data_IF_675881696978
#
_entry.id   IF_675881696978
#
_cell.length_a   1.000
_cell.length_b   1.000
_cell.length_c   1.000
_cell.angle_alpha   90.00
_cell.angle_beta   90.00
_cell.angle_gamma   90.00
#
_symmetry.space_group_name_H-M   'P 1'
#
loop_
_entity.id
_entity.type
_entity.pdbx_description
1 polymer ?
#
# COMPACT_ATOMS: atom_id res chain seq x y z
N UNK A 1 -24.48 7.01 -16.91
CA UNK A 1 -23.55 6.87 -17.39
C UNK A 1 -22.31 6.99 -16.59
N UNK A 2 -21.78 6.18 -16.80
CA UNK A 2 -19.93 6.07 -15.88
C UNK A 2 -19.46 7.11 -16.42
N UNK A 3 -18.33 7.88 -16.16
CA UNK A 3 -17.65 8.79 -17.48
C UNK A 3 -16.41 8.33 -17.44
N UNK A 4 -15.84 7.97 -18.82
CA UNK A 4 -15.15 7.09 -19.44
C UNK A 4 -13.73 7.71 -18.72
N UNK A 5 -13.37 9.05 -18.33
CA UNK A 5 -12.38 9.42 -18.24
C UNK A 5 -11.93 9.07 -16.44
N UNK A 6 -13.07 8.65 -15.69
CA UNK A 6 -13.15 7.71 -14.32
C UNK A 6 -11.84 6.60 -14.41
N UNK A 7 -12.42 6.26 -15.55
CA UNK A 7 -11.69 4.34 -16.07
C UNK A 7 -10.55 4.74 -16.28
N UNK A 8 -9.64 6.10 -16.83
CA UNK A 8 -8.35 5.96 -17.10
C UNK A 8 -7.37 6.35 -16.04
N UNK A 9 -7.84 6.82 -15.11
CA UNK A 9 -7.27 7.85 -13.93
C UNK A 9 -6.49 6.75 -13.15
N UNK A 10 -6.21 5.58 -13.14
CA UNK A 10 -5.31 4.65 -12.29
C UNK A 10 -4.88 3.35 -13.03
N UNK A 11 -4.26 4.01 -14.12
CA UNK A 11 -3.61 2.76 -14.93
C UNK A 11 -2.03 2.71 -14.59
N UNK A 12 -1.34 3.64 -13.50
CA UNK A 12 -0.01 3.71 -13.29
C UNK A 12 0.43 2.05 -12.93
N UNK A 13 1.10 0.83 -13.59
CA UNK A 13 1.94 -0.26 -12.98
C UNK A 13 2.64 -0.31 -12.31
N UNK A 14 2.90 -1.41 -11.43
CA UNK A 14 3.85 -1.63 -10.48
C UNK A 14 4.92 -1.42 -11.04
N UNK A 15 5.05 -1.51 -12.32
CA UNK A 15 6.60 -1.47 -13.03
C UNK A 15 6.81 -0.15 -13.09
N UNK A 16 6.41 0.93 -13.26
CA UNK A 16 6.56 2.20 -13.69
C UNK A 16 6.55 2.94 -12.62
N UNK A 17 5.87 2.26 -11.44
CA UNK A 17 6.15 3.01 -10.17
C UNK A 17 6.90 2.57 -9.31
N UNK A 18 8.01 1.22 -9.84
CA UNK A 18 9.23 1.35 -9.54
C UNK A 18 10.27 1.77 -10.35
N UNK A 19 9.81 1.95 -11.22
CA UNK A 19 10.99 2.70 -12.19
C UNK A 19 11.09 4.67 -11.72
N UNK A 20 9.63 4.72 -11.56
CA UNK A 20 10.12 6.24 -11.11
C UNK A 20 10.65 6.57 -9.31
N UNK A 21 9.88 5.54 -8.27
CA UNK A 21 10.75 5.66 -6.95
C UNK A 21 12.83 5.35 -7.50
N UNK A 22 12.75 4.54 -8.33
CA UNK A 22 14.57 3.98 -8.33
C UNK A 22 14.67 5.37 -9.19
N UNK A 23 14.32 6.60 -9.46
CA UNK A 23 14.78 7.12 -9.87
C UNK A 23 14.48 8.91 -9.07
N UNK A 24 14.06 9.07 -8.26
CA UNK A 24 13.58 9.96 -7.12
C UNK A 24 14.28 9.17 -5.85
N UNK A 25 14.25 10.58 -4.83
CA UNK A 25 14.64 10.65 -3.78
C UNK A 25 14.78 9.05 -2.60
N UNK A 26 13.37 8.34 -2.83
CA UNK A 26 13.32 7.02 -2.46
C UNK A 26 14.05 6.19 -2.55
N UNK A 27 15.06 6.08 -3.60
CA UNK A 27 16.12 5.18 -4.72
C UNK A 27 16.34 4.38 -3.37
N UNK A 28 16.62 3.14 -3.71
CA UNK A 28 16.98 2.02 -2.38
C UNK A 28 15.97 2.00 -1.28
N UNK A 29 14.98 2.56 -1.37
CA UNK A 29 14.23 2.66 -0.16
C UNK A 29 13.05 2.12 0.17
N UNK A 30 12.62 1.12 -1.10
CA UNK A 30 11.32 1.01 -1.23
C UNK A 30 11.47 -1.02 -1.50
N UNK A 31 10.83 -1.85 -0.66
CA UNK A 31 10.45 -3.00 -0.89
C UNK A 31 8.96 -3.86 -1.37
N UNK A 32 8.81 -4.75 -1.89
CA UNK A 32 7.23 -5.72 -2.10
C UNK A 32 7.73 -6.26 -1.03
N UNK A 33 6.64 -6.33 -0.15
CA UNK A 33 6.25 -7.21 1.15
C UNK A 33 5.18 -8.33 0.90
N UNK A 34 5.03 -9.70 0.62
CA UNK A 34 4.38 -10.40 0.82
C UNK A 34 3.27 -10.34 1.77
N UNK A 35 2.37 -10.37 1.67
CA UNK A 35 1.55 -10.40 2.85
C UNK A 35 0.70 -12.22 3.40
N UNK A 36 1.37 -12.78 2.65
CA UNK A 36 1.34 -14.56 2.15
C UNK A 36 -0.11 -14.96 2.07
N UNK A 37 -0.90 -13.85 2.18
CA UNK A 37 -2.28 -14.25 1.81
C UNK A 37 -2.61 -14.90 0.01
N UNK A 38 -3.44 -15.70 0.01
CA UNK A 38 -3.68 -15.93 -1.32
C UNK A 38 -4.78 -14.47 -1.96
N UNK A 39 -5.28 -14.69 -3.09
CA UNK A 39 -5.55 -13.20 -4.28
C UNK A 39 -6.85 -13.51 -3.82
N UNK A 40 -7.86 -14.65 -3.04
CA UNK A 40 -9.01 -14.53 -3.00
C UNK A 40 -9.18 -14.75 -1.59
N UNK A 41 -8.14 -14.66 -0.28
CA UNK A 41 -8.54 -14.39 0.83
C UNK A 41 -9.15 -13.75 1.60
N UNK A 42 -10.42 -13.67 2.22
CA UNK A 42 -11.39 -12.75 2.64
C UNK A 42 -10.86 -12.09 4.16
N UNK A 43 -9.36 -12.64 4.82
CA UNK A 43 -8.98 -12.04 5.99
C UNK A 43 -7.85 -12.50 5.57
N UNK A 44 -6.64 -12.04 7.04
CA UNK A 44 -5.58 -12.71 7.30
C UNK A 44 -6.11 -13.97 8.03
N UNK A 45 -5.42 -15.27 7.46
CA UNK A 45 -5.39 -16.26 8.57
C UNK A 45 -4.29 -16.17 9.38
N UNK A 46 -4.72 -17.13 10.47
CA UNK A 46 -4.31 -17.31 11.79
C UNK A 46 -2.01 -16.98 11.63
N UNK A 47 -1.67 -16.31 12.00
CA UNK A 47 -0.33 -16.17 12.50
C UNK A 47 0.53 -15.58 10.87
N UNK A 48 -0.33 -15.29 9.64
CA UNK A 48 -0.34 -14.48 8.49
C UNK A 48 0.28 -13.11 9.28
N UNK A 49 -0.44 -12.65 9.97
CA UNK A 49 -0.34 -11.26 9.61
C UNK A 49 0.91 -10.75 10.78
N UNK A 50 0.58 -11.50 11.82
CA UNK A 50 2.17 -11.92 12.53
C UNK A 50 3.74 -12.10 11.92
N UNK A 51 3.59 -12.89 10.65
CA UNK A 51 4.89 -13.01 9.67
C UNK A 51 4.98 -11.97 8.69
N UNK A 52 3.79 -11.41 8.43
CA UNK A 52 4.13 -10.09 7.67
C UNK A 52 5.01 -8.95 8.36
N UNK A 53 4.55 -8.76 9.29
CA UNK A 53 4.58 -7.60 10.91
C UNK A 53 5.97 -7.99 11.23
N UNK A 54 6.70 -9.46 11.07
CA UNK A 54 7.47 -9.82 11.64
C UNK A 54 8.60 -9.30 10.71
N UNK A 55 8.41 -9.45 9.41
CA UNK A 55 9.21 -8.93 7.91
C UNK A 55 9.60 -7.23 7.95
N UNK A 56 8.36 -6.72 8.80
CA UNK A 56 8.73 -5.06 9.00
C UNK A 56 9.67 -4.84 9.73
N UNK A 57 9.35 -5.79 11.02
CA UNK A 57 10.74 -5.41 11.91
C UNK A 57 11.46 -6.20 12.17
N UNK A 58 12.06 -6.91 11.08
CA UNK A 58 13.17 -7.32 10.56
C UNK A 58 14.04 -6.52 9.75
N UNK A 59 13.29 -5.67 9.35
CA UNK A 59 13.85 -4.69 8.29
C UNK A 59 13.78 -3.43 9.38
N UNK A 60 13.75 -3.48 10.42
CA UNK A 60 13.69 -1.95 10.92
C UNK A 60 12.67 -1.07 11.10
N UNK A 61 11.48 -1.29 10.40
CA UNK A 61 10.40 -0.68 10.05
C UNK A 61 9.33 0.11 10.99
N UNK A 62 9.69 1.51 11.44
CA UNK A 62 8.76 1.88 12.59
C UNK A 62 7.59 2.27 11.78
N UNK A 63 7.01 3.55 11.76
CA UNK A 63 6.58 4.20 10.21
C UNK A 63 7.31 3.69 9.14
N UNK A 64 5.69 3.62 8.04
CA UNK A 64 6.07 3.01 6.72
C UNK A 64 4.86 3.78 5.21
N UNK A 65 5.29 4.39 4.78
CA UNK A 65 4.42 4.66 3.87
C UNK A 65 4.01 3.29 2.69
N UNK A 66 2.87 3.14 2.46
CA UNK A 66 3.01 1.71 1.44
C UNK A 66 2.12 2.39 0.17
N UNK A 67 2.00 1.50 -0.92
CA UNK A 67 1.15 1.23 -1.95
C UNK A 67 0.38 -0.21 -2.06
N UNK A 68 -0.88 -0.23 -2.00
CA UNK A 68 -1.57 -0.93 -2.69
C UNK A 68 -2.17 -0.74 -4.16
N UNK A 69 -2.05 -2.34 -4.73
CA UNK A 69 -2.38 -2.47 -5.84
C UNK A 69 -3.90 -2.97 -6.07
N UNK A 70 -4.34 -3.10 -7.59
CA UNK A 70 -5.60 -3.80 -7.71
C UNK A 70 -5.07 -4.67 -8.95
N UNK A 71 -5.98 -5.41 -9.18
CA UNK A 71 -5.31 -6.19 -10.50
C UNK A 71 -6.26 -5.89 -11.47
N UNK A 72 -5.91 -6.00 -12.68
CA UNK A 72 -6.21 -6.10 -14.10
C UNK A 72 -5.60 -7.17 -15.25
N UNK A 73 -6.19 -8.00 -15.77
CA UNK A 73 -5.87 -8.76 -16.45
C UNK A 73 -4.66 -9.04 -16.33
N UNK A 74 -3.95 -9.94 -15.12
CA UNK A 74 -2.89 -10.21 -14.58
C UNK A 74 -1.61 -9.36 -14.39
N UNK A 75 -2.08 -8.18 -14.36
CA UNK A 75 -1.08 -6.97 -14.21
C UNK A 75 -1.62 -6.23 -12.73
N UNK A 76 -0.79 -5.87 -11.90
CA UNK A 76 -0.99 -4.98 -11.26
C UNK A 76 -0.80 -3.55 -11.17
N UNK A 77 -1.37 -2.66 -10.44
CA UNK A 77 -1.98 -1.16 -11.08
C UNK A 77 -2.20 -0.33 -9.39
N UNK A 78 -1.53 0.62 -9.28
CA UNK A 78 -2.04 1.47 -8.02
C UNK A 78 -2.64 2.04 -7.89
N UNK A 79 -3.38 1.76 -6.31
CA UNK A 79 -4.66 2.62 -6.26
C UNK A 79 -4.43 3.90 -5.02
N UNK A 80 -3.78 2.92 -4.35
CA UNK A 80 -4.10 3.49 -2.85
C UNK A 80 -2.59 4.07 -2.38
N UNK A 81 -2.45 4.65 -2.02
CA UNK A 81 -0.72 5.52 -0.68
C UNK A 81 -1.75 5.43 0.74
N UNK A 82 -0.71 4.88 1.27
CA UNK A 82 -1.34 5.56 3.04
C UNK A 82 0.12 5.08 4.11
N UNK A 83 -0.05 5.44 5.20
CA UNK A 83 1.21 5.24 5.79
C UNK A 83 0.69 4.10 7.09
N UNK A 84 1.24 3.93 7.55
CA UNK A 84 0.85 2.32 8.94
C UNK A 84 2.38 2.13 9.73
N UNK A 85 2.36 1.91 11.02
CA UNK A 85 3.20 1.46 12.10
C UNK A 85 3.42 -0.05 12.11
N UNK A 86 4.55 -0.48 12.25
CA UNK A 86 5.01 -1.77 12.77
C UNK A 86 4.62 -2.48 14.02
N UNK A 87 4.85 -3.31 14.47
CA UNK A 87 5.07 -3.83 15.95
C UNK A 87 5.73 -3.30 16.62
N UNK A 88 6.92 -2.65 16.25
CA UNK A 88 7.86 -1.60 16.77
C UNK A 88 7.06 -0.44 17.28
N UNK A 89 6.25 0.29 16.83
CA UNK A 89 5.80 1.54 17.22
C UNK A 89 4.39 1.00 17.60
N UNK A 90 3.88 0.06 17.62
CA UNK A 90 2.05 -0.39 17.61
C UNK A 90 2.47 -1.71 17.74
N UNK A 91 3.10 -1.97 19.41
CA UNK A 91 3.23 -3.27 20.07
C UNK A 91 2.24 -4.33 20.17
N UNK A 92 0.97 -3.69 20.15
CA UNK A 92 -0.70 -4.73 21.01
C UNK A 92 -1.38 -5.12 19.23
N UNK A 93 -1.08 -3.98 18.02
CA UNK A 93 -2.14 -3.60 17.07
C UNK A 93 -1.23 -4.00 15.81
N UNK A 94 -0.33 -3.92 15.62
CA UNK A 94 0.75 -3.90 14.43
C UNK A 94 0.25 -2.98 13.45
N UNK A 95 0.45 -3.29 12.40
CA UNK A 95 -0.21 -2.28 10.80
C UNK A 95 -2.05 -2.16 10.92
N UNK A 96 -2.33 -1.36 10.17
CA UNK A 96 -3.88 -1.21 10.12
C UNK A 96 -3.93 -1.32 8.76
N UNK A 97 -3.68 -2.27 8.21
CA UNK A 97 -3.64 -2.65 6.29
C UNK A 97 -4.38 -4.11 6.47
N UNK A 98 -5.73 -4.00 5.26
CA UNK A 98 -6.71 -4.97 5.45
C UNK A 98 -6.39 -4.32 3.71
N UNK A 99 -7.88 -5.89 3.34
CA UNK A 99 -8.12 -5.87 1.61
C UNK A 99 -9.72 -5.82 1.94
N UNK A 100 -10.11 -4.80 2.74
CA UNK A 100 -11.72 -5.23 2.83
C UNK A 100 -12.36 -4.15 1.95
N UNK A 101 -13.37 -5.25 0.86
CA UNK A 101 -14.13 -4.68 -0.68
C UNK A 101 -15.22 -3.74 0.06
N UNK A 102 -15.58 -3.88 1.20
CA UNK A 102 -16.78 -3.19 1.25
C UNK A 102 -17.32 -1.89 0.60
N UNK A 103 -18.14 -1.15 -0.62
CA UNK A 103 -18.14 -0.47 -0.89
C UNK A 103 -18.88 1.04 -0.56
N UNK A 104 -19.20 0.80 0.46
CA UNK A 104 -19.50 1.96 1.24
C UNK A 104 -18.18 2.96 2.16
N UNK A 105 -17.38 2.32 1.92
CA UNK A 105 -15.66 2.12 2.42
C UNK A 105 -14.84 3.27 2.07
N UNK A 106 -15.17 4.07 1.69
CA UNK A 106 -13.99 4.85 1.16
C UNK A 106 -14.14 4.65 -0.81
N UNK A 107 -13.28 5.83 -1.06
CA UNK A 107 -13.33 6.23 -2.83
C UNK A 107 -12.81 4.95 -3.51
N UNK A 108 -11.43 4.35 -2.79
CA UNK A 108 -11.00 3.13 -3.45
C UNK A 108 -11.57 2.24 -3.51
N UNK A 109 -12.53 1.99 -2.81
CA UNK A 109 -13.16 0.94 -2.44
C UNK A 109 -14.27 1.26 -3.61
N UNK A 110 -15.28 2.27 -3.80
CA UNK A 110 -16.08 2.46 -4.66
C UNK A 110 -15.66 2.35 -5.91
N UNK A 111 -14.34 3.02 -6.03
CA UNK A 111 -13.95 2.73 -7.57
C UNK A 111 -13.56 1.35 -8.09
N UNK A 112 -13.04 0.57 -7.31
CA UNK A 112 -13.08 -1.09 -7.11
C UNK A 112 -14.71 -1.84 -8.24
N UNK A 113 -15.52 -1.38 -7.11
CA UNK A 113 -16.32 -1.66 -7.35
C UNK A 113 -17.69 -1.43 -8.32
N UNK A 114 -17.30 -0.12 -8.68
CA UNK A 114 -17.87 0.04 -9.93
C UNK A 114 -17.21 0.00 -10.99
N UNK A 115 -15.68 -0.43 -11.38
CA UNK A 115 -15.09 -0.93 -12.06
C UNK A 115 -14.81 -2.54 -12.14
N UNK A 116 -15.64 -3.16 -11.61
CA UNK A 116 -15.23 -4.71 -11.40
C UNK A 116 -13.73 -4.89 -11.48
N UNK A 117 -13.53 -4.50 -10.22
CA UNK A 117 -12.08 -4.62 -9.57
C UNK A 117 -11.41 -5.33 -8.82
N UNK A 118 -10.53 -5.73 -8.23
CA UNK A 118 -10.94 -6.07 -6.81
C UNK A 118 -9.05 -6.17 -6.72
N UNK A 119 -9.01 -5.92 -4.99
CA UNK A 119 -7.60 -5.74 -4.69
C UNK A 119 -6.35 -7.03 -5.26
N UNK A 120 -5.10 -6.35 -5.14
CA UNK A 120 -4.06 -7.31 -5.14
C UNK A 120 -3.67 -7.66 -3.65
N UNK A 121 -4.29 -8.85 -3.07
CA UNK A 121 -3.72 -9.08 -2.24
C UNK A 121 -3.04 -9.68 -1.12
N UNK A 122 -2.09 -10.37 -2.75
CA UNK A 122 -0.64 -11.34 -2.26
C UNK A 122 0.35 -10.48 -1.39
N UNK A 123 0.61 -8.76 -2.07
CA UNK A 123 1.25 -7.94 -1.43
C UNK A 123 1.39 -6.42 -1.54
N UNK A 124 1.87 -5.91 -0.88
CA UNK A 124 2.29 -4.41 -0.78
C UNK A 124 3.55 -3.86 -0.78
N UNK A 125 3.96 -2.58 -1.94
CA UNK A 125 4.81 -2.09 -2.15
C UNK A 125 4.84 -0.86 -0.63
N UNK A 126 6.27 -1.25 -0.11
CA UNK A 126 6.12 -0.54 1.09
C UNK A 126 7.52 0.28 0.98
N UNK A 127 7.70 1.46 1.53
CA UNK A 127 8.64 2.71 1.49
C UNK A 127 8.92 3.43 2.54
N UNK A 128 10.26 2.55 3.06
CA UNK A 128 10.76 2.94 4.52
C UNK A 128 11.12 4.20 4.65
N UNK A 129 11.04 5.17 6.12
CA UNK A 129 11.74 6.25 6.52
C UNK A 129 13.00 6.05 6.48
N UNK A 130 13.97 6.77 6.85
CA UNK A 130 15.19 6.90 7.63
C UNK A 130 15.46 7.34 8.67
N UNK A 131 14.53 8.05 9.38
CA UNK A 131 14.43 8.68 10.68
C UNK A 131 14.22 7.36 11.89
N UNK A 132 15.17 7.01 12.91
CA UNK A 132 15.12 5.99 13.64
C UNK A 132 13.98 6.52 14.47
N UNK A 133 13.96 7.91 14.91
CA UNK A 133 12.98 8.45 16.17
C UNK A 133 11.58 8.13 15.29
N UNK A 134 10.50 8.05 16.57
CA UNK A 134 9.19 7.52 16.33
C UNK A 134 8.41 8.84 15.73
N UNK A 135 8.88 9.97 16.03
CA UNK A 135 7.94 11.04 15.69
C UNK A 135 8.47 11.10 14.37
N UNK A 136 9.97 11.14 13.92
CA UNK A 136 10.62 12.10 12.75
C UNK A 136 9.92 11.16 11.67
N UNK A 137 9.79 9.76 11.97
CA UNK A 137 9.47 8.07 11.42
C UNK A 137 7.88 8.48 11.23
N UNK A 138 7.09 8.77 11.70
CA UNK A 138 5.71 8.93 11.28
C UNK A 138 5.54 10.30 10.53
N UNK A 139 6.17 11.32 10.53
CA UNK A 139 6.12 12.57 9.89
C UNK A 139 6.48 12.19 8.54
N UNK A 140 7.75 11.84 8.49
CA UNK A 140 8.74 11.27 7.16
C UNK A 140 7.59 10.59 5.93
N UNK A 141 6.77 9.43 7.27
CA UNK A 141 5.88 8.63 6.67
C UNK A 141 5.03 8.97 5.85
N UNK A 142 4.65 10.15 6.20
CA UNK A 142 2.86 11.12 5.98
C UNK A 142 3.62 12.02 4.51
N UNK A 143 4.87 12.52 4.68
CA UNK A 143 5.36 13.30 3.24
C UNK A 143 5.64 12.19 2.37
N UNK A 144 6.35 11.42 2.18
CA UNK A 144 5.82 9.95 1.93
C UNK A 144 4.65 9.89 0.96
N UNK A 145 4.00 9.57 2.14
CA UNK A 145 2.26 9.02 1.09
C UNK A 145 1.72 10.48 0.47
N UNK A 146 2.19 11.84 1.29
CA UNK A 146 1.74 12.98 0.47
C UNK A 146 2.92 12.94 -1.33
N UNK A 147 3.77 12.66 -1.03
CA UNK A 147 4.29 12.45 -2.81
C UNK A 147 4.16 11.66 -3.67
N UNK A 148 4.08 10.35 -2.71
CA UNK A 148 2.85 9.07 -3.34
C UNK A 148 1.76 9.43 -4.42
N UNK A 149 0.87 9.97 -3.52
CA UNK A 149 -0.78 10.85 -3.94
C UNK A 149 -0.07 11.62 -4.93
N UNK A 150 0.30 12.72 -4.83
CA UNK A 150 0.73 13.66 -5.81
C UNK A 150 1.37 13.29 -7.24
N UNK A 151 2.34 12.63 -7.02
CA UNK A 151 2.83 11.87 -7.81
C UNK A 151 2.25 11.14 -8.77
N UNK A 152 1.18 10.55 -8.52
CA UNK A 152 0.85 9.08 -9.18
C UNK A 152 -0.69 8.80 -9.03
N UNK A 153 -1.34 9.99 -8.81
CA UNK A 153 -2.49 10.09 -8.97
C UNK A 153 -3.39 9.47 -7.73
N UNK A 154 -3.15 8.60 -6.86
CA UNK A 154 -3.38 7.80 -5.95
C UNK A 154 -4.63 8.24 -5.24
N UNK A 155 -5.59 7.24 -4.34
CA UNK A 155 -6.54 7.67 -3.34
C UNK A 155 -5.22 8.02 -2.36
N UNK A 156 -5.31 8.54 -1.40
CA UNK A 156 -5.17 8.33 0.45
C UNK A 156 -5.95 7.64 1.10
N UNK A 157 -5.24 7.23 2.20
CA UNK A 157 -5.50 5.65 2.72
C UNK A 157 -6.60 6.10 3.97
#
# INVERSE_FOLDING_TARGET
MINVKDKEMFNISKEDILCELENSKYKGRYKIYNTYLEQDADRWRRGYKYKFQQSLVDDNLKFFAYIKFYLDKRKKYALVAGTSGSYIVNTSSGCDLGFYLYPQKGPAKKWLYDNEKQWCQTEFLVIATNDEEKEKSHKESKEIEKYLVRTFGLFES
#
